data_IF_871151748813
#
_entry.id   IF_871151748813
#
_cell.length_a   1.000
_cell.length_b   1.000
_cell.length_c   1.000
_cell.angle_alpha   90.00
_cell.angle_beta   90.00
_cell.angle_gamma   90.00
#
_symmetry.space_group_name_H-M   'P 1'
#
loop_
_entity.id
_entity.type
_entity.pdbx_description
1 polymer ?
#
# COMPACT_ATOMS: atom_id res chain seq x y z
N UNK A 1 -0.15 -17.08 -10.90
CA UNK A 1 -0.98 -16.64 -12.23
C UNK A 1 -0.68 -16.53 -14.17
N UNK A 2 0.77 -16.36 -13.40
CA UNK A 2 1.50 -16.56 -15.00
C UNK A 2 1.40 -17.58 -15.89
N UNK A 3 1.15 -18.60 -15.28
CA UNK A 3 0.69 -20.42 -16.19
C UNK A 3 -0.37 -20.00 -16.68
N UNK A 4 -1.60 -19.04 -16.25
CA UNK A 4 -2.52 -19.03 -17.06
C UNK A 4 -3.18 -17.68 -17.42
N UNK A 5 -2.66 -16.49 -17.09
CA UNK A 5 -2.60 -15.06 -17.37
C UNK A 5 -1.28 -14.53 -17.49
N UNK A 6 -0.84 -13.61 -18.95
CA UNK A 6 -0.18 -13.17 -19.40
C UNK A 6 0.21 -12.14 -19.46
N UNK A 7 -0.63 -11.07 -19.20
CA UNK A 7 -0.79 -9.71 -18.76
C UNK A 7 -1.10 -9.11 -17.71
N UNK A 8 0.67 -8.40 -16.79
CA UNK A 8 0.12 -8.14 -15.52
C UNK A 8 0.59 -6.50 -15.58
N UNK A 9 -0.98 -5.97 -15.23
CA UNK A 9 -0.69 -4.77 -15.36
C UNK A 9 -0.44 -3.74 -14.17
N UNK A 10 0.25 -2.98 -14.27
CA UNK A 10 0.09 -1.83 -13.01
C UNK A 10 0.42 -0.40 -13.05
N UNK A 11 -0.13 0.39 -12.46
CA UNK A 11 0.13 -0.05 -10.78
C UNK A 11 -1.22 -0.47 -10.20
N UNK A 12 -0.43 -1.28 -9.20
CA UNK A 12 -1.95 -2.01 -8.19
C UNK A 12 -2.25 -0.71 -7.77
N UNK A 13 -3.42 0.02 -8.38
CA UNK A 13 -3.76 1.38 -8.26
C UNK A 13 -5.16 1.30 -7.18
N UNK A 14 -5.70 0.32 -6.74
CA UNK A 14 -6.67 0.07 -5.99
C UNK A 14 -6.04 -0.53 -4.61
N UNK A 15 -4.81 -0.54 -4.60
CA UNK A 15 -3.93 -0.85 -3.49
C UNK A 15 -2.40 -0.47 -3.29
N UNK A 16 -2.47 0.69 -3.21
CA UNK A 16 -1.11 1.35 -3.05
C UNK A 16 0.20 0.78 -1.87
N UNK A 17 -0.34 0.64 -0.97
CA UNK A 17 0.06 0.23 0.15
C UNK A 17 -0.93 -0.17 1.15
N UNK A 18 -0.70 -1.51 1.05
CA UNK A 18 -1.46 -2.39 2.19
C UNK A 18 -1.00 -3.04 3.44
N UNK A 19 -1.57 -1.85 4.01
CA UNK A 19 -1.43 -2.37 5.76
C UNK A 19 -1.86 -3.58 6.11
N UNK A 20 -0.93 -4.64 6.68
CA UNK A 20 -1.52 -6.11 7.66
C UNK A 20 -2.02 -5.46 8.83
N UNK A 21 -3.06 -6.10 9.70
CA UNK A 21 -3.70 -6.02 10.67
C UNK A 21 -3.55 -7.02 11.26
N UNK A 22 -3.52 -7.13 13.17
CA UNK A 22 -3.48 -8.08 14.03
C UNK A 22 -4.66 -7.74 14.77
N UNK A 23 -5.46 -8.76 14.73
CA UNK A 23 -6.98 -8.89 15.50
C UNK A 23 -6.65 -9.34 17.01
N UNK A 24 -7.45 -8.46 18.17
CA UNK A 24 -6.71 -9.67 18.84
C UNK A 24 -8.20 -9.42 20.18
N UNK A 25 -8.67 -10.97 20.85
CA UNK A 25 -9.88 -10.78 21.47
C UNK A 25 -9.73 -9.60 22.34
N UNK A 26 -10.17 -8.38 22.54
CA UNK A 26 -10.23 -7.52 23.42
C UNK A 26 -9.96 -8.02 24.97
N UNK A 27 -11.24 -8.65 25.37
CA UNK A 27 -10.60 -9.12 27.07
C UNK A 27 -9.93 -9.67 27.27
N UNK A 28 -9.31 -10.96 26.08
CA UNK A 28 -7.99 -11.47 26.49
C UNK A 28 -6.60 -10.46 26.18
N UNK A 29 -6.73 -9.40 25.53
CA UNK A 29 -5.85 -8.67 25.19
C UNK A 29 -5.40 -7.70 26.56
N UNK A 30 -6.56 -7.23 27.02
CA UNK A 30 -7.19 -5.96 28.25
C UNK A 30 -6.55 -7.33 29.68
N UNK A 31 -6.69 -8.54 29.81
CA UNK A 31 -6.15 -9.25 30.65
C UNK A 31 -4.89 -9.43 30.73
N UNK A 32 -3.93 -9.09 30.06
CA UNK A 32 -2.59 -9.11 30.24
C UNK A 32 -1.99 -8.42 30.75
N UNK A 33 -0.67 -8.58 31.59
CA UNK A 33 0.13 -8.03 32.26
C UNK A 33 0.25 -6.36 31.65
N UNK A 34 0.54 -5.29 32.05
CA UNK A 34 1.41 -3.95 31.00
C UNK A 34 2.38 -4.40 30.44
N UNK A 35 3.13 -4.93 30.77
CA UNK A 35 4.32 -5.49 30.29
C UNK A 35 4.22 -6.68 28.98
N UNK A 36 3.32 -7.00 29.35
CA UNK A 36 2.96 -7.99 28.72
C UNK A 36 2.35 -7.87 26.94
N UNK A 37 1.02 -6.53 27.43
CA UNK A 37 0.80 -5.37 26.68
C UNK A 37 1.91 -4.84 25.61
N UNK A 38 2.67 -4.28 26.38
CA UNK A 38 3.49 -3.51 25.65
C UNK A 38 4.24 -4.54 24.37
N UNK A 39 5.13 -5.72 25.15
CA UNK A 39 5.67 -6.67 24.28
C UNK A 39 4.44 -7.01 23.10
N UNK A 40 3.39 -7.40 23.13
CA UNK A 40 2.31 -7.58 21.81
C UNK A 40 2.51 -6.33 21.04
N UNK A 41 2.52 -5.06 21.59
CA UNK A 41 2.29 -3.84 20.62
C UNK A 41 3.53 -4.17 20.37
N UNK A 42 4.88 -3.21 20.60
CA UNK A 42 5.90 -3.70 20.06
C UNK A 42 6.14 -4.56 18.74
N UNK A 43 5.85 -6.03 19.68
CA UNK A 43 6.33 -7.12 18.28
C UNK A 43 5.40 -6.84 16.92
N UNK A 44 4.02 -6.53 16.94
CA UNK A 44 3.20 -5.97 16.13
C UNK A 44 3.93 -5.20 14.76
N UNK A 45 4.15 -3.62 15.59
CA UNK A 45 5.13 -2.90 15.06
C UNK A 45 6.32 -3.27 14.96
N UNK A 46 6.93 -4.76 15.59
CA UNK A 46 8.39 -4.53 14.83
C UNK A 46 8.08 -5.66 13.10
N UNK A 47 7.10 -6.00 13.64
CA UNK A 47 6.40 -7.36 12.04
C UNK A 47 6.13 -6.42 11.01
N UNK A 48 5.52 -5.44 11.10
CA UNK A 48 4.45 -4.76 10.46
C UNK A 48 6.04 -4.50 9.45
N UNK A 49 6.75 -3.71 9.61
CA UNK A 49 8.28 -3.42 9.51
C UNK A 49 8.99 -4.13 8.79
N UNK A 50 9.06 -5.37 9.51
CA UNK A 50 9.39 -6.51 8.62
C UNK A 50 9.38 -6.93 7.58
N UNK A 51 7.46 -7.30 7.23
CA UNK A 51 6.75 -7.65 6.57
C UNK A 51 6.93 -6.53 5.18
N UNK A 52 6.63 -5.17 5.20
CA UNK A 52 7.03 -4.09 4.67
C UNK A 52 8.76 -4.42 3.63
N UNK A 53 9.54 -4.55 4.43
CA UNK A 53 11.39 -4.42 3.96
C UNK A 53 11.60 -5.82 3.88
N UNK A 54 10.60 -6.94 3.68
CA UNK A 54 10.82 -8.22 2.69
C UNK A 54 10.40 -8.14 1.53
N UNK A 55 9.17 -7.35 1.44
CA UNK A 55 8.69 -7.28 -0.13
C UNK A 55 9.57 -6.36 -0.69
N UNK A 56 10.04 -5.59 0.13
CA UNK A 56 11.37 -4.68 -0.89
C UNK A 56 12.35 -5.53 -1.27
N UNK A 57 12.55 -6.03 -0.40
CA UNK A 57 13.66 -6.95 -0.88
C UNK A 57 13.75 -8.08 -1.59
N UNK A 58 12.56 -8.29 -1.88
CA UNK A 58 12.13 -9.74 -2.64
C UNK A 58 11.54 -9.40 -3.81
N UNK A 59 10.66 -8.27 -4.11
CA UNK A 59 10.05 -8.30 -5.06
C UNK A 59 10.72 -8.24 -6.56
N UNK A 60 11.92 -7.31 -6.34
CA UNK A 60 12.54 -6.68 -7.77
C UNK A 60 13.19 -8.57 -7.91
N UNK A 61 13.70 -9.03 -7.54
CA UNK A 61 13.91 -10.55 -7.89
C UNK A 61 12.53 -11.34 -8.47
N UNK A 62 11.68 -11.12 -8.32
CA UNK A 62 10.86 -11.77 -8.46
C UNK A 62 10.14 -11.50 -9.85
N UNK A 63 10.08 -10.00 -10.00
CA UNK A 63 9.86 -9.64 -11.16
C UNK A 63 10.46 -9.87 -12.53
N UNK A 64 12.38 -9.97 -11.91
CA UNK A 64 13.02 -10.51 -12.78
C UNK A 64 12.62 -11.95 -13.54
N UNK A 65 12.52 -12.62 -12.33
CA UNK A 65 11.85 -14.07 -12.81
C UNK A 65 10.55 -13.79 -13.75
N UNK A 66 9.53 -12.81 -13.52
CA UNK A 66 8.33 -13.23 -14.00
C UNK A 66 8.57 -12.81 -15.95
N UNK A 67 9.56 -11.69 -15.80
CA UNK A 67 10.12 -11.18 -17.01
C UNK A 67 10.71 -12.32 -17.74
N UNK A 68 11.96 -12.50 -17.34
CA UNK A 68 12.78 -13.57 -18.21
C UNK A 68 12.76 -14.93 -18.17
N UNK A 69 11.97 -15.25 -17.48
CA UNK A 69 12.01 -16.91 -17.37
C UNK A 69 10.59 -17.51 -17.75
N UNK A 70 9.33 -16.43 -16.89
CA UNK A 70 8.29 -17.02 -17.60
C UNK A 70 7.00 -15.90 -18.91
N UNK A 71 7.93 -15.67 -18.89
CA UNK A 71 7.67 -14.37 -20.12
C UNK A 71 6.68 -13.55 -19.61
N UNK A 72 5.77 -13.01 -18.57
CA UNK A 72 5.16 -12.05 -18.59
C UNK A 72 5.15 -10.50 -18.67
N UNK A 73 4.42 -10.22 -19.53
CA UNK A 73 4.15 -9.10 -20.23
C UNK A 73 3.37 -8.20 -19.36
N UNK A 74 4.37 -6.91 -18.98
CA UNK A 74 3.76 -5.56 -17.81
C UNK A 74 3.32 -5.02 -18.40
N UNK A 75 2.20 -4.69 -18.19
CA UNK A 75 1.60 -3.56 -19.10
C UNK A 75 0.70 -2.37 -17.93
N UNK A 76 1.18 -1.45 -18.49
CA UNK A 76 0.61 -0.13 -18.03
C UNK A 76 -0.66 0.46 -17.73
N UNK A 77 -1.67 0.70 -16.98
CA UNK A 77 -2.61 1.25 -17.08
C UNK A 77 -2.90 2.21 -17.93
N UNK A 78 -3.65 2.22 -19.01
CA UNK A 78 -3.59 3.49 -19.45
C UNK A 78 -4.51 4.93 -18.74
N UNK A 79 -3.43 5.91 -18.75
CA UNK A 79 -3.78 7.12 -17.97
C UNK A 79 -5.19 7.92 -18.05
N UNK A 80 -6.01 7.54 -19.26
CA UNK A 80 -7.24 8.06 -18.85
C UNK A 80 -8.24 6.77 -17.99
N UNK A 81 -7.42 5.74 -18.15
CA UNK A 81 -8.37 4.33 -17.07
C UNK A 81 -8.17 5.01 -15.76
N UNK A 82 -7.01 5.33 -15.10
CA UNK A 82 -6.22 5.17 -13.84
C UNK A 82 -6.87 7.12 -13.30
N UNK A 83 -7.15 8.52 -14.69
CA UNK A 83 -7.76 9.08 -14.28
C UNK A 83 -9.60 8.91 -13.97
N UNK A 84 -10.22 8.31 -14.78
CA UNK A 84 -11.07 7.87 -14.42
C UNK A 84 -11.74 7.61 -13.06
N UNK A 85 -10.75 5.94 -13.11
CA UNK A 85 -11.16 5.42 -11.47
C UNK A 85 -10.30 6.69 -10.58
N UNK A 86 -9.72 6.92 -10.40
CA UNK A 86 -9.57 8.35 -9.10
C UNK A 86 -10.50 9.02 -9.19
N UNK A 87 -11.02 9.18 -10.44
CA UNK A 87 -12.26 10.02 -9.59
C UNK A 87 -13.89 9.08 -9.07
N UNK A 88 -14.01 8.25 -9.69
CA UNK A 88 -14.70 7.14 -8.58
C UNK A 88 -14.33 6.69 -7.69
N UNK A 89 -13.62 6.54 -7.40
CA UNK A 89 -12.73 6.40 -6.02
C UNK A 89 -12.86 7.33 -5.46
N UNK A 90 -13.10 8.64 -5.58
CA UNK A 90 -12.58 9.91 -4.36
C UNK A 90 -14.31 10.08 -4.49
N UNK A 91 -15.19 9.82 -5.48
CA UNK A 91 -16.91 9.75 -5.24
C UNK A 91 -17.12 8.85 -4.10
N UNK A 92 -16.59 7.29 -4.83
CA UNK A 92 -16.83 6.34 -3.32
C UNK A 92 -16.46 7.16 -1.58
N UNK A 93 -15.59 7.34 -1.57
CA UNK A 93 -14.89 7.39 -0.66
C UNK A 93 -15.68 8.85 0.34
N UNK A 94 -15.80 9.66 -0.27
CA UNK A 94 -16.59 10.68 -0.02
C UNK A 94 -18.07 10.21 0.71
N UNK A 95 -18.83 9.25 -0.31
CA UNK A 95 -20.02 8.69 -0.02
C UNK A 95 -20.05 7.88 1.16
N UNK A 96 -19.09 6.90 1.52
CA UNK A 96 -19.13 6.54 2.61
C UNK A 96 -18.33 7.03 3.57
N UNK A 97 -17.80 8.16 3.16
CA UNK A 97 -17.13 9.63 4.51
C UNK A 97 -18.77 9.92 5.52
N UNK A 98 -19.92 10.04 4.33
CA UNK A 98 -21.20 10.69 4.38
C UNK A 98 -21.77 9.76 5.24
N UNK A 99 -21.62 8.36 5.77
CA UNK A 99 -22.27 7.12 6.22
C UNK A 99 -22.28 7.47 7.71
N UNK A 100 -21.18 8.10 8.17
CA UNK A 100 -21.25 7.87 10.00
C UNK A 100 -19.89 9.50 10.13
N UNK A 101 -19.75 9.49 11.36
CA UNK A 101 -19.32 10.70 12.03
C UNK A 101 -17.56 10.06 12.03
N UNK A 102 -17.80 8.38 11.99
CA UNK A 102 -16.39 8.48 12.41
C UNK A 102 -16.00 7.84 10.76
N UNK A 103 -16.38 7.67 10.01
CA UNK A 103 -15.95 7.25 8.49
C UNK A 103 -15.04 8.51 7.83
N UNK A 104 -16.15 10.09 8.36
CA UNK A 104 -15.75 11.29 7.88
C UNK A 104 -14.18 11.49 8.86
N UNK A 105 -14.03 11.74 9.97
CA UNK A 105 -13.03 11.85 10.67
C UNK A 105 -11.49 10.84 10.01
N UNK A 106 -12.20 9.23 10.04
CA UNK A 106 -10.94 7.87 9.10
C UNK A 106 -10.70 9.45 7.63
N UNK A 107 -11.70 9.45 7.11
CA UNK A 107 -11.34 10.07 5.12
C UNK A 107 -10.57 11.42 5.82
N UNK A 108 -11.02 12.31 6.14
CA UNK A 108 -10.11 13.64 6.62
C UNK A 108 -9.32 13.57 7.17
N UNK A 109 -8.84 12.40 7.98
CA UNK A 109 -7.49 12.26 8.39
C UNK A 109 -6.63 11.95 6.73
N UNK A 110 -6.97 10.64 5.96
CA UNK A 110 -6.34 9.97 5.28
C UNK A 110 -5.98 11.14 3.93
N UNK A 111 -6.85 12.58 3.81
CA UNK A 111 -6.55 13.29 2.87
C UNK A 111 -5.52 14.43 3.56
N UNK A 112 -5.63 14.79 4.64
CA UNK A 112 -5.13 15.54 5.35
C UNK A 112 -3.36 15.10 5.12
N UNK A 113 -3.28 13.70 5.56
CA UNK A 113 -1.84 13.33 5.68
C UNK A 113 -1.50 12.70 4.18
N UNK A 114 -2.06 12.05 2.89
CA UNK A 114 -2.00 12.39 1.92
C UNK A 114 -1.16 13.75 1.26
N UNK A 115 -2.13 14.81 1.34
CA UNK A 115 -1.40 15.99 1.01
C UNK A 115 0.11 16.42 1.79
N UNK A 116 0.18 15.84 2.58
CA UNK A 116 1.70 16.35 3.11
C UNK A 116 2.82 15.50 2.91
N UNK A 117 2.45 14.46 2.93
CA UNK A 117 3.11 13.20 2.14
C UNK A 117 3.52 12.87 0.93
N UNK A 118 2.49 13.29 0.16
CA UNK A 118 3.06 13.17 -1.50
C UNK A 118 3.47 14.64 -1.97
N UNK A 119 3.31 15.70 -1.11
CA UNK A 119 4.21 16.85 -1.56
C UNK A 119 6.03 16.42 -1.03
N UNK A 120 6.39 15.84 -0.26
CA UNK A 120 7.52 15.47 -0.08
C UNK A 120 7.85 14.41 -0.71
N UNK A 121 6.88 13.14 -1.08
CA UNK A 121 7.24 12.24 -2.29
C UNK A 121 8.03 12.59 -3.43
N UNK A 122 7.16 14.02 -4.28
CA UNK A 122 7.07 14.13 -4.97
C UNK A 122 8.77 14.80 -5.19
N UNK A 123 9.47 15.35 -4.09
CA UNK A 123 10.57 15.88 -4.56
C UNK A 123 12.12 14.90 -3.96
N UNK A 124 11.15 13.76 -3.36
CA UNK A 124 12.74 12.80 -2.82
C UNK A 124 12.57 11.47 -3.99
N UNK A 125 11.57 10.61 -3.55
CA UNK A 125 11.66 9.15 -3.70
C UNK A 125 11.39 9.35 -5.68
N UNK A 126 10.32 9.85 -5.91
CA UNK A 126 10.07 10.72 -7.35
C UNK A 126 11.29 10.79 -7.67
N UNK A 127 11.51 11.99 -7.48
CA UNK A 127 12.79 12.42 -7.73
C UNK A 127 14.49 11.63 -7.96
N UNK A 128 14.20 10.93 -7.00
CA UNK A 128 15.35 9.88 -6.89
C UNK A 128 14.91 8.70 -8.39
N UNK A 129 13.79 8.21 -8.29
CA UNK A 129 13.87 7.19 -9.54
C UNK A 129 13.44 7.62 -11.02
N UNK A 130 13.26 9.41 -11.39
CA UNK A 130 13.31 9.90 -12.13
C UNK A 130 14.08 10.65 -12.73
N UNK A 131 15.63 11.09 -11.72
CA UNK A 131 16.34 11.76 -12.04
C UNK A 131 17.79 11.29 -12.18
N UNK A 132 17.83 10.33 -10.98
CA UNK A 132 18.96 9.40 -10.22
C UNK A 132 19.15 8.32 -10.81
N UNK A 133 18.39 7.31 -10.43
CA UNK A 133 18.69 5.94 -10.48
C UNK A 133 18.71 6.05 -12.35
N UNK A 134 20.30 4.88 -12.24
CA UNK A 134 20.36 3.99 -13.71
C UNK A 134 19.18 3.87 -14.07
N UNK A 135 19.16 3.95 -15.46
CA UNK A 135 17.67 3.53 -16.34
C UNK A 135 18.14 1.91 -16.76
N UNK A 136 17.31 1.03 -16.30
CA UNK A 136 17.67 -0.10 -16.68
C UNK A 136 16.78 -0.82 -17.67
#
# INVERSE_FOLDING_TARGET
FYQAAKFYYYPGWHEPGTYLEYFFNKTAYESLPKDLQHIVDSVCMENEHWALTQFDAQNGAALQKLLNEHKVEMIKFPDTVLSALRKLAEEVLEEEAAKSPMAKKVNESFKNFQKVVGSWGSISEQAYYNSILPKV
#
